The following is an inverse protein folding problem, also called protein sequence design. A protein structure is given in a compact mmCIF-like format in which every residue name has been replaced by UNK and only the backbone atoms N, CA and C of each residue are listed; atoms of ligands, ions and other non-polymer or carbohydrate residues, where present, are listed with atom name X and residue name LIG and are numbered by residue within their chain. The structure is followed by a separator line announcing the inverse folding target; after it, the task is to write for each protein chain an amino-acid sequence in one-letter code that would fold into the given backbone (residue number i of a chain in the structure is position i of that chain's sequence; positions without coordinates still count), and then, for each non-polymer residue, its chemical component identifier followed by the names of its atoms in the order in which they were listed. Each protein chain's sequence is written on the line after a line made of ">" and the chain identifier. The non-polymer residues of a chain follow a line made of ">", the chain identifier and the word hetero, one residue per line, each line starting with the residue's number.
data_IF_285396110135
#
_entry.id   IF_285396110135
#
_cell.length_a   1.000
_cell.length_b   1.000
_cell.length_c   1.000
_cell.angle_alpha   90.00
_cell.angle_beta   90.00
_cell.angle_gamma   90.00
#
_symmetry.space_group_name_H-M   'P 1'
#
loop_
_entity.id
_entity.type
_entity.pdbx_description
1 polymer ?
#
# COMPACT_ATOMS: atom_id res chain seq x y z
N UNK A 1 -33.89 28.31 45.98
CA UNK A 1 -32.73 29.04 46.13
C UNK A 1 -31.30 28.05 46.16
N UNK A 2 -31.38 27.22 45.14
CA UNK A 2 -31.21 27.42 43.30
C UNK A 2 -29.48 27.78 43.17
N UNK A 3 -28.57 26.58 43.24
CA UNK A 3 -27.18 26.34 42.64
C UNK A 3 -27.90 26.43 41.23
N UNK A 4 -26.21 27.01 40.42
CA UNK A 4 -25.84 26.15 39.11
C UNK A 4 -24.90 26.77 38.69
N UNK A 5 -23.91 25.90 38.37
CA UNK A 5 -22.18 26.39 37.72
C UNK A 5 -22.09 26.07 36.54
N UNK A 6 -22.58 26.63 35.63
CA UNK A 6 -22.55 26.62 34.30
C UNK A 6 -21.08 27.33 33.63
N UNK A 7 -20.58 26.45 32.51
CA UNK A 7 -19.40 27.31 31.37
C UNK A 7 -18.48 27.17 31.76
N UNK A 8 -18.16 25.67 31.96
CA UNK A 8 -16.99 25.08 32.00
C UNK A 8 -16.63 23.31 31.18
N UNK A 9 -18.01 23.32 30.70
CA UNK A 9 -18.14 21.57 29.75
C UNK A 9 -18.17 21.79 28.23
N UNK A 10 -18.66 23.03 27.91
CA UNK A 10 -18.83 23.30 26.10
C UNK A 10 -17.41 23.41 25.40
N UNK A 11 -16.18 23.76 26.23
CA UNK A 11 -15.02 24.41 25.02
C UNK A 11 -14.01 22.49 24.56
N UNK A 12 -13.95 21.61 25.90
CA UNK A 12 -13.62 20.34 25.51
C UNK A 12 -14.59 19.65 24.57
N UNK A 13 -15.60 19.81 24.17
CA UNK A 13 -16.31 19.00 23.61
C UNK A 13 -16.21 19.95 21.67
N UNK A 14 -16.23 21.26 21.58
CA UNK A 14 -15.76 21.31 20.50
C UNK A 14 -14.05 21.54 20.30
N UNK A 15 -13.29 21.06 20.56
CA UNK A 15 -11.83 20.89 20.59
C UNK A 15 -11.75 19.26 20.47
N UNK A 16 -12.65 18.30 20.49
CA UNK A 16 -12.06 16.98 20.17
C UNK A 16 -13.20 16.58 18.98
N UNK A 17 -13.37 17.28 18.24
CA UNK A 17 -14.48 17.81 17.07
C UNK A 17 -13.28 18.42 16.00
N UNK A 18 -12.26 18.53 16.12
CA UNK A 18 -11.92 20.21 15.45
C UNK A 18 -10.21 18.95 14.85
N UNK A 19 -9.68 17.70 15.55
CA UNK A 19 -9.22 16.81 15.33
C UNK A 19 -8.84 15.89 14.45
N UNK A 20 -10.48 16.06 13.32
CA UNK A 20 -10.47 15.04 12.51
C UNK A 20 -10.33 15.70 10.89
N UNK A 21 -10.89 17.16 10.61
CA UNK A 21 -10.39 17.84 9.67
C UNK A 21 -9.05 18.70 9.71
N UNK A 22 -8.27 19.27 8.63
CA UNK A 22 -7.63 19.70 8.29
C UNK A 22 -5.82 19.76 8.66
N UNK A 23 -5.12 19.83 7.40
CA UNK A 23 -3.47 19.77 7.75
C UNK A 23 -3.39 21.05 7.06
N UNK A 24 -3.26 22.21 8.59
CA UNK A 24 -1.85 23.42 8.05
C UNK A 24 -1.54 23.57 10.05
N UNK A 25 -0.56 23.45 9.48
CA UNK A 25 0.42 23.57 11.11
C UNK A 25 1.81 23.62 10.37
N UNK A 26 2.55 23.59 9.64
CA UNK A 26 3.87 23.73 9.27
C UNK A 26 4.37 24.63 8.82
N UNK A 27 4.64 26.19 9.24
CA UNK A 27 5.14 27.03 9.38
C UNK A 27 5.82 27.42 10.89
N UNK A 28 6.63 27.47 11.19
CA UNK A 28 7.57 28.34 12.17
C UNK A 28 9.11 27.13 12.63
N UNK A 29 9.75 26.85 11.87
CA UNK A 29 10.78 26.06 12.18
C UNK A 29 11.75 26.34 10.94
N UNK A 30 11.84 27.12 9.84
CA UNK A 30 12.64 27.40 8.78
C UNK A 30 13.46 28.65 9.01
N UNK A 31 12.70 29.17 10.16
CA UNK A 31 13.49 31.15 10.56
C UNK A 31 14.52 30.54 11.08
N UNK A 32 15.39 29.41 11.55
CA UNK A 32 16.70 29.89 12.74
C UNK A 32 17.92 29.33 12.10
N UNK A 33 18.22 28.75 10.22
CA UNK A 33 18.73 28.58 10.04
C UNK A 33 19.91 29.23 8.74
N UNK A 34 19.05 30.76 8.62
CA UNK A 34 19.80 31.60 8.01
C UNK A 34 20.64 32.64 8.76
N UNK A 35 20.83 32.09 10.11
CA UNK A 35 21.69 33.42 11.15
C UNK A 35 23.18 32.72 11.36
N UNK A 36 24.04 31.91 10.77
CA UNK A 36 24.94 31.65 11.49
C UNK A 36 25.46 31.37 9.91
N UNK A 37 26.44 32.34 9.73
CA UNK A 37 27.74 32.24 8.59
C UNK A 37 28.05 31.17 8.46
N UNK A 38 28.15 30.88 6.89
CA UNK A 38 29.19 29.90 6.25
C UNK A 38 30.36 30.93 5.85
N UNK A 39 31.64 30.42 6.63
CA UNK A 39 33.07 30.61 5.78
C UNK A 39 33.88 29.73 5.18
N UNK A 40 34.33 29.96 3.81
CA UNK A 40 34.58 28.52 2.92
C UNK A 40 36.38 28.70 3.74
N UNK A 41 37.35 27.96 2.99
CA UNK A 41 38.42 28.03 2.41
C UNK A 41 38.77 27.69 1.54
N UNK A 42 39.75 27.95 0.78
CA UNK A 42 40.29 27.67 -0.62
C UNK A 42 41.63 27.04 -0.13
N UNK A 43 41.82 25.86 -0.85
CA UNK A 43 43.38 25.25 -1.36
C UNK A 43 44.08 25.17 -2.32
N UNK A 44 44.91 24.87 -2.94
CA UNK A 44 45.49 25.27 -4.06
C UNK A 44 46.77 24.28 -3.87
N UNK A 45 47.17 23.10 -4.57
CA UNK A 45 48.38 22.92 -5.78
C UNK A 45 48.77 21.72 -5.91
N UNK A 46 49.15 21.65 -6.98
CA UNK A 46 50.36 20.80 -8.10
C UNK A 46 49.77 19.70 -8.49
N UNK A 47 50.24 19.66 -10.06
CA UNK A 47 50.79 18.76 -10.53
C UNK A 47 51.73 17.76 -11.16
N UNK A 48 51.83 16.76 -11.21
CA UNK A 48 52.99 16.00 -11.75
C UNK A 48 52.98 15.43 -12.96
N UNK A 49 53.74 15.52 -13.99
CA UNK A 49 53.75 14.51 -15.33
C UNK A 49 54.35 12.85 -14.44
N UNK A 50 54.15 11.62 -15.71
CA UNK A 50 54.59 10.69 -15.93
C UNK A 50 54.09 10.08 -17.29
N UNK A 51 54.99 10.48 -18.29
CA UNK A 51 55.15 9.69 -19.34
C UNK A 51 55.20 8.11 -19.51
N UNK A 52 54.76 7.46 -20.52
CA UNK A 52 56.07 5.80 -20.42
C UNK A 52 54.72 4.74 -21.78
N UNK A 53 55.83 5.03 -22.93
CA UNK A 53 55.12 4.41 -23.88
C UNK A 53 55.61 2.88 -23.77
N UNK A 54 54.96 2.19 -24.56
CA UNK A 54 55.32 1.09 -25.74
C UNK A 54 54.68 -0.18 -25.65
N UNK A 55 54.46 -0.74 -26.62
CA UNK A 55 53.94 -2.06 -27.52
C UNK A 55 52.61 -2.86 -26.90
N UNK A 56 52.22 -2.63 -28.18
CA UNK A 56 50.75 -3.98 -28.34
C UNK A 56 51.43 -5.65 -28.35
N UNK A 57 50.12 -6.69 -28.48
CA UNK A 57 50.11 -7.28 -29.41
C UNK A 57 48.29 -7.35 -29.66
N UNK A 58 48.32 -7.43 -30.36
CA UNK A 58 46.56 -7.76 -30.87
C UNK A 58 46.67 -9.43 -30.82
N UNK A 59 45.23 -9.30 -30.56
CA UNK A 59 44.56 -10.66 -30.56
C UNK A 59 42.95 -10.69 -30.46
N UNK A 60 41.74 -10.78 -31.40
CA UNK A 60 40.95 -11.39 -31.31
C UNK A 60 39.79 -10.43 -30.74
N UNK A 61 39.56 -9.27 -31.78
CA UNK A 61 38.10 -8.28 -31.48
C UNK A 61 36.89 -9.71 -31.50
N UNK A 62 36.69 -10.00 -30.30
CA UNK A 62 35.84 -10.87 -30.05
C UNK A 62 34.22 -9.74 -30.14
N UNK A 63 34.03 -9.67 -31.79
CA UNK A 63 32.21 -9.37 -31.77
C UNK A 63 31.04 -9.99 -31.15
N UNK A 64 31.19 -9.40 -29.56
CA UNK A 64 30.13 -9.71 -28.76
C UNK A 64 29.77 -8.21 -28.47
N UNK A 65 28.79 -7.88 -28.85
CA UNK A 65 28.36 -6.86 -28.26
C UNK A 65 27.82 -6.99 -26.49
N UNK A 66 28.71 -6.91 -25.50
CA UNK A 66 27.55 -7.13 -24.57
C UNK A 66 27.06 -6.63 -24.14
N UNK A 67 25.67 -6.94 -24.15
CA UNK A 67 24.90 -6.12 -23.50
C UNK A 67 25.24 -5.59 -22.17
N UNK A 68 25.56 -4.30 -22.16
CA UNK A 68 25.76 -3.59 -20.59
C UNK A 68 24.50 -3.41 -20.15
N UNK A 69 24.64 -4.37 -19.02
CA UNK A 69 23.11 -4.48 -18.26
C UNK A 69 22.93 -3.16 -17.22
N UNK A 70 22.82 -2.20 -17.38
CA UNK A 70 22.62 -0.93 -16.75
C UNK A 70 21.17 -0.80 -15.92
N UNK A 71 21.45 -0.82 -14.82
CA UNK A 71 20.26 -0.95 -14.01
C UNK A 71 19.87 0.39 -13.62
N UNK A 72 18.29 0.97 -13.74
CA UNK A 72 18.36 2.33 -13.53
C UNK A 72 17.20 2.88 -12.69
N UNK A 73 16.81 3.52 -12.50
CA UNK A 73 15.05 4.23 -11.75
C UNK A 73 14.18 4.63 -12.48
N UNK A 74 13.01 4.06 -12.68
CA UNK A 74 12.23 4.74 -13.34
C UNK A 74 10.44 4.69 -12.62
N UNK A 75 9.84 5.21 -13.13
CA UNK A 75 8.38 5.20 -12.44
C UNK A 75 7.78 3.37 -12.75
N UNK A 76 6.88 3.48 -11.74
CA UNK A 76 6.62 2.43 -11.61
C UNK A 76 5.36 1.62 -12.97
N UNK A 77 5.53 0.69 -13.16
CA UNK A 77 4.08 0.04 -14.32
C UNK A 77 3.30 -0.69 -14.18
N UNK A 78 3.20 -1.06 -12.41
CA UNK A 78 2.12 -1.61 -11.95
C UNK A 78 2.32 -0.80 -10.23
N UNK A 79 0.88 -0.82 -9.94
CA UNK A 79 0.60 -0.32 -8.18
C UNK A 79 -0.03 -0.94 -7.43
N UNK A 80 -0.03 -1.05 -6.33
CA UNK A 80 -1.18 -1.90 -5.33
C UNK A 80 -1.74 -0.89 -4.82
N UNK A 81 -2.64 -0.66 -5.48
CA UNK A 81 -3.58 0.82 -4.54
C UNK A 81 -4.43 0.04 -3.47
N UNK A 82 -4.67 -0.92 -3.36
CA UNK A 82 -5.86 -1.07 -2.21
C UNK A 82 -5.75 -2.79 -1.94
N UNK A 83 -6.58 -2.67 -0.96
CA UNK A 83 -7.20 -2.13 0.00
C UNK A 83 -6.49 -2.13 1.34
N UNK A 84 -6.41 -1.17 2.01
CA UNK A 84 -5.94 -1.08 3.76
C UNK A 84 -6.40 -2.58 4.37
N UNK A 85 -5.65 -3.80 4.82
CA UNK A 85 -6.39 -4.33 5.45
C UNK A 85 -6.30 -5.65 5.06
N UNK A 86 -6.24 -5.82 3.22
CA UNK A 86 -6.40 -6.80 2.42
C UNK A 86 -5.75 -7.35 1.86
N UNK A 87 -4.22 -7.22 2.46
CA UNK A 87 -3.14 -8.44 2.19
C UNK A 87 -2.13 -7.57 1.26
N UNK A 88 -1.84 -6.57 1.06
CA UNK A 88 -1.14 -5.32 0.18
C UNK A 88 -0.05 -6.38 0.01
N UNK A 89 0.81 -6.05 1.67
CA UNK A 89 1.87 -6.90 2.44
C UNK A 89 2.11 -7.91 1.44
N UNK A 90 1.91 -8.84 2.27
CA UNK A 90 1.78 -10.29 1.79
C UNK A 90 1.77 -10.54 0.05
N UNK A 91 1.10 -10.13 -0.34
CA UNK A 91 1.18 -10.09 -2.14
C UNK A 91 2.74 -9.16 -2.65
N UNK A 92 2.93 -7.66 -1.98
CA UNK A 92 3.65 -7.37 -2.53
C UNK A 92 5.34 -8.20 -2.08
N UNK A 93 5.40 -9.10 -1.29
CA UNK A 93 6.66 -9.52 -0.65
C UNK A 93 6.14 -10.68 -1.76
N UNK A 94 5.13 -11.19 -1.94
CA UNK A 94 5.25 -12.86 -2.56
C UNK A 94 5.76 -12.29 -4.32
N UNK A 95 5.53 -11.19 -4.79
CA UNK A 95 5.44 -10.86 -6.06
C UNK A 95 7.16 -10.66 -5.98
N UNK A 96 8.02 -10.29 -5.25
CA UNK A 96 9.59 -9.99 -5.18
C UNK A 96 10.29 -11.21 -5.44
N UNK A 97 9.53 -12.36 -5.44
CA UNK A 97 10.12 -13.66 -5.84
C UNK A 97 10.47 -13.81 -7.57
N UNK A 98 9.60 -13.28 -7.55
CA UNK A 98 9.71 -12.93 -8.77
C UNK A 98 10.93 -12.61 -9.80
N UNK A 99 11.98 -12.98 -10.73
CA UNK A 99 13.15 -12.16 -11.14
C UNK A 99 12.76 -10.98 -11.67
N UNK A 100 11.58 -10.99 -12.47
CA UNK A 100 11.28 -9.28 -13.29
C UNK A 100 10.77 -8.55 -12.20
N UNK A 101 10.72 -8.89 -10.74
CA UNK A 101 10.18 -8.10 -10.08
C UNK A 101 10.91 -7.06 -8.87
N UNK A 102 10.70 -5.33 -9.34
CA UNK A 102 11.27 -4.76 -8.61
C UNK A 102 10.56 -3.50 -7.34
N UNK A 103 9.78 -3.69 -6.61
CA UNK A 103 9.46 -3.66 -5.29
C UNK A 103 10.23 -2.24 -4.68
N UNK A 104 9.54 -1.17 -4.45
CA UNK A 104 9.58 -0.31 -3.08
C UNK A 104 9.50 -1.04 -2.08
N UNK A 105 10.37 -0.99 -1.20
CA UNK A 105 9.31 -1.92 0.41
C UNK A 105 8.90 -1.18 1.09
N UNK A 106 8.94 0.35 1.25
CA UNK A 106 8.06 1.69 1.83
C UNK A 106 6.54 1.62 1.12
N UNK A 107 5.64 2.23 2.14
CA UNK A 107 4.34 2.65 1.11
C UNK A 107 5.16 4.00 0.85
N UNK A 108 4.81 4.69 0.14
CA UNK A 108 5.81 6.02 -0.77
C UNK A 108 4.50 7.11 -0.15
N UNK A 109 3.26 6.76 -0.23
CA UNK A 109 2.13 7.66 0.01
C UNK A 109 2.15 9.27 -1.23
N UNK A 110 2.91 9.05 -2.35
CA UNK A 110 3.22 9.86 -3.22
C UNK A 110 1.70 10.63 -4.02
N UNK A 111 0.72 9.13 -4.45
CA UNK A 111 -0.14 10.14 -5.16
C UNK A 111 -1.41 10.83 -3.96
N UNK A 112 -1.34 10.46 -2.44
CA UNK A 112 -2.44 10.95 -1.69
C UNK A 112 -1.75 11.96 -0.52
N UNK A 113 0.08 11.88 -0.13
CA UNK A 113 0.34 12.67 0.85
C UNK A 113 1.13 13.50 0.17
N UNK A 114 2.30 13.06 -0.67
CA UNK A 114 3.89 13.43 -0.87
C UNK A 114 3.63 14.37 -2.52
N UNK A 115 2.32 14.71 -3.30
CA UNK A 115 2.28 14.67 -4.65
C UNK A 115 3.06 15.65 -5.36
N UNK A 116 3.09 17.18 -4.39
CA UNK A 116 3.55 18.27 -4.33
C UNK A 116 5.04 18.03 -4.93
N UNK A 117 5.59 16.94 -3.86
CA UNK A 117 7.37 16.69 -4.47
C UNK A 117 7.41 16.52 -6.08
N UNK A 118 6.42 16.10 -6.44
CA UNK A 118 6.94 15.36 -8.39
C UNK A 118 7.33 14.62 -8.58
N UNK A 119 7.18 14.20 -9.85
CA UNK A 119 7.31 13.07 -10.43
C UNK A 119 8.97 12.69 -10.09
N UNK A 120 10.11 13.85 -10.07
CA UNK A 120 11.34 13.80 -10.17
C UNK A 120 11.53 12.85 -8.39
N UNK A 121 10.79 13.21 -7.58
CA UNK A 121 11.08 12.72 -6.67
C UNK A 121 10.86 11.46 -6.13
N UNK A 122 9.28 11.55 -6.62
CA UNK A 122 8.94 9.89 -6.76
C UNK A 122 9.51 8.95 -6.98
N UNK A 123 10.28 9.36 -8.38
CA UNK A 123 10.96 8.33 -9.21
C UNK A 123 12.53 7.68 -8.59
N UNK A 124 12.87 8.48 -7.50
CA UNK A 124 13.96 8.52 -7.18
C UNK A 124 14.15 7.91 -5.76
N UNK A 125 12.68 7.32 -5.24
CA UNK A 125 12.70 6.24 -4.34
C UNK A 125 12.34 4.74 -4.92
N UNK A 126 11.94 5.00 -6.43
CA UNK A 126 11.63 3.47 -6.99
C UNK A 126 13.43 2.82 -7.41
N UNK A 127 13.41 1.49 -6.86
CA UNK A 127 14.67 0.59 -6.59
C UNK A 127 15.29 0.82 -8.29
N UNK A 128 16.37 0.39 -8.62
CA UNK A 128 17.08 0.35 -9.84
C UNK A 128 16.53 -0.77 -9.97
N UNK A 129 16.21 -0.79 -11.84
CA UNK A 129 15.67 -1.87 -12.53
C UNK A 129 16.80 -1.99 -13.82
N UNK A 130 16.69 -3.52 -14.00
CA UNK A 130 17.06 -3.99 -15.31
C UNK A 130 16.13 -3.65 -16.29
N UNK A 131 16.39 -3.38 -17.90
CA UNK A 131 15.26 -3.79 -18.73
C UNK A 131 14.48 -5.11 -18.74
N UNK A 132 12.99 -5.14 -19.25
CA UNK A 132 12.39 -6.00 -18.79
C UNK A 132 11.69 -6.09 -17.50
N UNK A 133 12.08 -5.64 -16.14
CA UNK A 133 11.95 -5.95 -15.17
C UNK A 133 10.86 -4.52 -15.32
N UNK A 134 9.95 -5.07 -13.81
CA UNK A 134 8.44 -4.30 -13.20
C UNK A 134 9.23 -3.78 -12.48
N UNK A 135 8.83 -2.27 -12.18
CA UNK A 135 8.60 -1.65 -11.31
C UNK A 135 7.11 -1.07 -10.45
N UNK A 136 7.30 -1.54 -9.36
CA UNK A 136 6.45 -1.32 -8.61
C UNK A 136 6.40 -0.65 -7.04
N UNK A 137 5.01 -0.26 -6.68
CA UNK A 137 5.27 0.05 -5.16
C UNK A 137 3.91 -0.06 -4.65
N UNK A 138 3.38 -0.27 -3.34
CA UNK A 138 2.30 -0.17 -2.75
C UNK A 138 1.91 0.67 -1.88
N UNK A 139 0.51 1.55 -1.72
CA UNK A 139 0.23 2.07 -0.94
C UNK A 139 -1.18 2.20 -0.66
N UNK A 140 -1.43 1.55 0.66
CA UNK A 140 -3.06 0.86 0.17
C UNK A 140 -4.57 1.80 0.48
N UNK A 141 -4.08 3.31 0.76
CA UNK A 141 -4.82 4.52 1.32
C UNK A 141 -5.12 4.81 -0.30
N UNK A 142 -4.33 4.32 -1.28
CA UNK A 142 -4.68 5.32 -2.78
C UNK A 142 -6.37 5.15 -3.14
N UNK A 143 -6.70 3.15 -2.91
CA UNK A 143 -8.09 3.18 -3.48
C UNK A 143 -9.03 3.97 -2.83
N UNK A 144 -9.27 5.13 -1.63
CA UNK A 144 -10.22 5.38 -1.31
C UNK A 144 -9.43 7.20 -1.41
N UNK A 145 -8.63 7.56 -1.69
CA UNK A 145 -8.52 8.66 -1.77
C UNK A 145 -8.65 9.19 -2.82
N UNK A 146 -9.55 10.46 -2.67
CA UNK A 146 -10.02 10.86 -4.40
C UNK A 146 -9.65 11.13 -5.50
N UNK A 147 -8.74 12.21 -5.15
CA UNK A 147 -7.97 12.77 -6.38
C UNK A 147 -6.25 11.71 -7.00
N UNK A 148 -6.60 10.24 -6.03
CA UNK A 148 -5.27 9.31 -6.99
C UNK A 148 -5.68 9.04 -7.99
N UNK A 149 -6.73 8.24 -8.18
CA UNK A 149 -7.02 8.02 -9.54
C UNK A 149 -6.43 9.30 -10.68
N UNK A 150 -7.29 10.24 -10.63
CA UNK A 150 -6.76 11.12 -11.55
C UNK A 150 -4.94 11.49 -11.80
N UNK A 151 -4.54 11.53 -10.58
CA UNK A 151 -3.31 11.60 -10.34
C UNK A 151 -2.39 10.19 -11.03
N UNK A 152 -2.78 9.60 -10.77
CA UNK A 152 -1.96 8.51 -11.16
C UNK A 152 -2.14 7.97 -13.09
N UNK A 153 -3.28 8.69 -13.34
CA UNK A 153 -3.80 8.79 -14.35
C UNK A 153 -2.97 9.90 -15.33
N UNK A 154 -2.71 11.07 -14.83
CA UNK A 154 -2.05 12.08 -15.00
C UNK A 154 -0.21 11.48 -15.17
N UNK A 155 0.21 10.57 -14.78
CA UNK A 155 1.26 10.22 -14.68
C UNK A 155 1.65 9.11 -15.89
N UNK A 156 0.58 7.94 -15.86
CA UNK A 156 0.54 6.90 -17.18
C UNK A 156 -0.82 6.33 -17.02
N UNK A 157 -1.56 6.62 -18.35
CA UNK A 157 -2.46 6.10 -18.58
C UNK A 157 -2.81 4.55 -19.21
N UNK A 158 -1.29 3.54 -18.90
CA UNK A 158 -1.16 2.44 -19.69
C UNK A 158 -0.87 1.65 -18.40
N UNK A 159 -0.76 1.83 -16.67
CA UNK A 159 -0.29 1.57 -16.00
C UNK A 159 -1.31 0.58 -15.01
N UNK A 160 -0.75 -0.73 -14.85
CA UNK A 160 -1.79 -1.94 -14.05
C UNK A 160 -2.01 -1.32 -12.75
N UNK A 161 -3.24 -1.74 -12.94
CA UNK A 161 -3.76 -1.46 -11.15
C UNK A 161 -3.89 -2.92 -10.22
N UNK A 162 -3.61 -2.71 -9.26
CA UNK A 162 -3.84 -4.35 -8.43
C UNK A 162 -4.57 -3.63 -6.98
N UNK A 163 -5.26 -4.52 -6.86
CA UNK A 163 -6.57 -4.11 -5.44
C UNK A 163 -6.81 -5.76 -5.23
N UNK A 164 -5.83 -5.79 -3.60
CA UNK A 164 -6.44 -6.46 -3.04
C UNK A 164 -7.62 -6.73 -1.98
N UNK A 165 -8.34 -6.94 -2.51
CA UNK A 165 -9.59 -6.97 -1.37
C UNK A 165 -9.64 -8.23 -0.27
N UNK A 166 -10.62 -7.67 0.49
CA UNK A 166 -11.15 -9.09 1.58
C UNK A 166 -12.30 -8.94 2.13
N UNK A 167 -13.36 -9.50 2.82
CA UNK A 167 -14.38 -9.57 3.41
C UNK A 167 -14.41 -8.12 3.90
N UNK A 168 -15.45 -7.40 3.61
CA UNK A 168 -15.39 -5.94 4.24
C UNK A 168 -15.81 -6.02 5.90
N UNK A 169 -16.44 -6.98 6.49
CA UNK A 169 -16.70 -7.01 7.74
C UNK A 169 -15.11 -7.15 8.80
N UNK A 170 -14.48 -8.67 7.91
CA UNK A 170 -12.74 -8.93 8.21
C UNK A 170 -11.98 -8.01 8.35
N UNK A 171 -12.29 -7.23 7.36
CA UNK A 171 -11.25 -6.04 6.73
C UNK A 171 -11.42 -5.14 7.95
N UNK A 172 -12.74 -4.54 8.32
CA UNK A 172 -12.96 -3.68 9.08
C UNK A 172 -12.77 -3.75 10.48
N UNK A 173 -12.57 -4.99 11.16
CA UNK A 173 -12.43 -5.09 12.53
C UNK A 173 -10.80 -5.68 11.98
N UNK A 174 -10.24 -6.00 11.29
CA UNK A 174 -8.62 -6.08 11.26
C UNK A 174 -8.04 -4.82 11.04
N UNK A 175 -8.70 -3.88 10.87
CA UNK A 175 -8.27 -1.89 10.76
C UNK A 175 -7.96 -1.57 12.54
N UNK A 176 -9.37 -1.74 12.73
CA UNK A 176 -10.00 -1.23 14.54
C UNK A 176 -9.16 -2.72 14.78
N UNK A 177 -8.90 -4.03 14.96
CA UNK A 177 -7.27 -4.18 15.67
C UNK A 177 -5.98 -3.35 15.62
N UNK A 178 -5.60 -2.85 14.28
CA UNK A 178 -4.20 -2.47 14.66
C UNK A 178 -4.79 -1.12 15.35
N UNK A 179 -5.73 -0.09 14.83
CA UNK A 179 -6.12 1.06 15.69
C UNK A 179 -5.96 1.12 16.76
N UNK A 180 -6.70 0.00 17.85
CA UNK A 180 -6.35 -0.06 19.17
C UNK A 180 -5.48 -0.61 19.35
N UNK A 181 -3.98 -0.80 18.82
CA UNK A 181 -2.51 -1.50 19.15
C UNK A 181 -1.96 -0.17 19.29
N UNK A 182 -2.37 1.16 18.75
CA UNK A 182 -1.19 1.89 18.21
C UNK A 182 -2.32 2.86 19.57
N UNK A 183 -3.56 3.25 19.63
CA UNK A 183 -3.83 4.20 20.15
C UNK A 183 -4.75 3.21 21.14
N UNK A 184 -4.47 3.76 23.01
CA UNK A 184 -4.82 2.63 23.70
C UNK A 184 -6.58 3.40 23.91
N UNK A 185 -7.29 3.09 24.71
CA UNK A 185 -8.33 3.69 24.67
C UNK A 185 -9.31 4.32 24.05
N UNK A 186 -9.43 3.54 22.86
CA UNK A 186 -10.15 3.80 22.06
C UNK A 186 -11.47 2.86 22.71
N UNK A 187 -12.86 3.28 21.91
CA UNK A 187 -14.43 2.22 22.49
C UNK A 187 -14.40 1.49 21.26
N UNK A 188 -15.38 0.14 22.27
CA UNK A 188 -15.46 -0.60 21.40
C UNK A 188 -15.72 -0.67 19.82
N UNK A 189 -15.71 -2.08 19.08
CA UNK A 189 -15.66 -1.84 17.52
C UNK A 189 -17.39 -1.67 17.39
N UNK A 190 -17.82 -2.34 18.50
CA UNK A 190 -19.80 -2.74 18.80
C UNK A 190 -19.92 -0.69 18.76
N UNK A 191 -19.46 0.01 19.84
CA UNK A 191 -19.82 1.21 20.05
C UNK A 191 -19.58 2.61 18.92
N UNK A 192 -18.45 1.69 18.13
CA UNK A 192 -18.19 2.41 16.59
C UNK A 192 -19.11 2.34 15.77
N UNK A 193 -19.10 1.18 15.56
CA UNK A 193 -19.87 0.55 14.45
C UNK A 193 -21.10 1.28 13.88
N UNK A 194 -22.07 1.82 15.49
CA UNK A 194 -23.39 2.22 15.17
C UNK A 194 -23.52 3.71 15.26
N UNK A 195 -23.74 4.96 14.76
CA UNK A 195 -24.53 6.05 14.32
C UNK A 195 -25.35 6.34 15.09
N UNK A 196 -26.27 5.17 15.62
CA UNK A 196 -27.43 5.15 17.02
C UNK A 196 -27.88 3.86 16.48
N UNK A 197 -27.35 3.29 18.15
CA UNK A 197 -27.31 1.57 18.23
C UNK A 197 -28.65 1.06 19.13
N UNK A 198 -29.47 2.04 19.42
CA UNK A 198 -30.68 2.12 19.42
C UNK A 198 -31.88 1.51 18.33
N UNK A 199 -31.43 2.32 17.24
CA UNK A 199 -32.20 2.34 15.70
C UNK A 199 -31.51 1.10 14.62
N UNK A 200 -30.12 0.74 15.07
CA UNK A 200 -29.72 -0.19 14.51
C UNK A 200 -28.85 0.79 12.94
N UNK A 201 -28.64 1.80 13.42
CA UNK A 201 -27.99 2.83 12.14
C UNK A 201 -26.57 2.47 12.07
N UNK A 202 -26.13 1.92 11.39
CA UNK A 202 -24.73 1.98 10.54
C UNK A 202 -24.12 3.48 10.46
N UNK A 203 -22.79 3.40 11.10
CA UNK A 203 -22.23 4.71 10.87
C UNK A 203 -21.36 3.95 9.71
N UNK A 204 -21.71 4.38 8.88
CA UNK A 204 -21.24 4.18 7.25
C UNK A 204 -19.81 5.33 6.88
N UNK A 205 -19.71 6.25 7.76
CA UNK A 205 -18.40 7.41 7.33
C UNK A 205 -17.23 7.25 8.40
N UNK A 206 -17.80 6.04 9.02
CA UNK A 206 -16.53 5.46 10.24
C UNK A 206 -15.61 4.92 8.94
N UNK A 207 -14.38 5.29 9.14
CA UNK A 207 -13.27 5.05 8.31
C UNK A 207 -12.91 3.56 8.69
N UNK A 208 -12.98 2.27 9.50
CA UNK A 208 -12.74 1.29 9.48
C UNK A 208 -14.22 0.40 8.41
N UNK A 209 -15.59 1.36 8.22
CA UNK A 209 -16.85 0.55 7.40
C UNK A 209 -16.43 1.26 6.25
N UNK A 210 -16.16 2.51 6.04
CA UNK A 210 -16.50 3.06 4.72
C UNK A 210 -15.20 2.58 3.81
N UNK A 211 -14.08 2.33 3.79
CA UNK A 211 -13.19 1.73 3.43
C UNK A 211 -13.70 0.62 3.02
N UNK A 212 -14.61 -0.33 2.90
CA UNK A 212 -15.59 -1.45 2.70
C UNK A 212 -16.20 -1.03 1.89
N UNK A 213 -16.76 -0.38 1.63
CA UNK A 213 -17.72 -0.04 -0.02
C UNK A 213 -16.84 0.33 -1.35
N UNK A 214 -16.43 -1.25 -1.55
CA UNK A 214 -15.04 -1.52 -2.67
C UNK A 214 -16.05 -0.92 -4.01
N UNK A 215 -17.39 -1.43 -3.91
CA UNK A 215 -18.17 -0.61 -5.54
C UNK A 215 -17.90 0.64 -5.44
N UNK A 216 -18.14 2.00 -4.44
CA UNK A 216 -18.10 3.23 -4.06
C UNK A 216 -17.06 3.95 -4.46
N UNK A 217 -15.92 2.84 -4.10
CA UNK A 217 -14.24 3.26 -4.47
C UNK A 217 -13.86 2.37 -6.11
N UNK A 218 -14.14 1.94 -6.48
CA UNK A 218 -14.21 1.27 -8.18
C UNK A 218 -14.67 1.92 -8.82
N UNK A 219 -15.83 3.16 -8.53
CA UNK A 219 -16.76 3.32 -9.68
C UNK A 219 -15.80 5.18 -10.07
N UNK A 220 -15.06 5.69 -8.86
CA UNK A 220 -13.76 6.57 -8.85
C UNK A 220 -12.74 6.74 -9.92
N UNK A 221 -12.47 4.85 -9.75
CA UNK A 221 -10.93 4.49 -10.57
C UNK A 221 -11.71 4.34 -12.46
N UNK A 222 -12.66 3.43 -12.37
CA UNK A 222 -13.72 3.76 -13.51
C UNK A 222 -13.62 4.73 -14.28
N UNK A 223 -13.85 5.97 -13.76
CA UNK A 223 -13.81 7.14 -14.42
C UNK A 223 -12.51 7.57 -15.20
N UNK A 224 -11.34 6.76 -14.87
CA UNK A 224 -10.13 7.31 -15.74
C UNK A 224 -9.40 5.70 -16.41
N UNK A 225 -9.62 4.68 -15.42
CA UNK A 225 -9.21 3.58 -16.17
C UNK A 225 -9.93 2.61 -16.33
N UNK A 226 -10.09 1.72 -17.47
CA UNK A 226 -10.91 0.55 -17.91
C UNK A 226 -10.62 -0.45 -17.04
N UNK A 227 -11.79 -1.17 -17.15
CA UNK A 227 -11.64 -2.39 -15.73
C UNK A 227 -10.36 -3.30 -16.26
N UNK A 228 -10.19 -3.48 -17.45
CA UNK A 228 -8.83 -4.57 -17.81
C UNK A 228 -7.25 -4.25 -17.42
N UNK A 229 -7.41 -2.74 -16.84
CA UNK A 229 -6.43 -2.52 -16.35
C UNK A 229 -6.26 -2.70 -15.09
N UNK A 230 -7.50 -3.14 -14.14
CA UNK A 230 -7.55 -3.68 -13.00
C UNK A 230 -8.16 -4.73 -12.85
N UNK A 231 -6.70 -5.48 -11.23
CA UNK A 231 -7.06 -7.15 -11.23
C UNK A 231 -7.30 -6.67 -9.77
N UNK A 232 -8.17 -7.25 -9.61
CA UNK A 232 -8.51 -7.69 -8.07
C UNK A 232 -8.22 -9.00 -7.56
N UNK A 233 -7.48 -8.97 -6.47
CA UNK A 233 -7.37 -9.79 -5.93
C UNK A 233 -7.37 -10.62 -4.34
N UNK A 234 -8.14 -11.52 -4.64
CA UNK A 234 -9.08 -12.26 -3.52
C UNK A 234 -8.21 -12.19 -2.49
N UNK A 235 -8.28 -11.69 -1.62
CA UNK A 235 -7.60 -11.87 0.14
C UNK A 235 -7.55 -13.18 0.89
N UNK A 236 -8.47 -13.65 1.35
CA UNK A 236 -8.53 -15.07 1.74
C UNK A 236 -7.74 -16.20 1.10
N UNK A 237 -8.12 -16.05 -0.71
CA UNK A 237 -7.03 -16.67 -1.10
C UNK A 237 -6.18 -16.46 -1.45
N UNK A 238 -5.41 -15.17 -1.32
CA UNK A 238 -4.09 -15.10 -0.84
C UNK A 238 -3.41 -15.60 0.58
N UNK A 239 -4.08 -16.02 1.05
CA UNK A 239 -4.03 -17.26 2.53
C UNK A 239 -3.96 -18.02 2.05
N UNK A 240 -5.41 -19.13 1.48
CA UNK A 240 -5.80 -20.19 1.42
C UNK A 240 -4.73 -20.94 0.37
N UNK A 241 -4.48 -20.58 -0.30
CA UNK A 241 -3.72 -20.79 -2.02
C UNK A 241 -3.26 -19.82 -2.85
N UNK A 242 -2.20 -19.07 -2.02
CA UNK A 242 -1.21 -18.40 -2.20
C UNK A 242 -0.61 -18.38 -4.26
N UNK A 243 -0.42 -19.41 -4.07
CA UNK A 243 0.07 -19.78 -5.80
C UNK A 243 -0.89 -19.74 -6.64
N UNK A 244 -2.17 -20.37 -6.22
CA UNK A 244 -3.25 -19.76 -7.81
C UNK A 244 -3.21 -18.57 -7.72
N UNK A 245 -3.31 -17.39 -6.62
CA UNK A 245 -3.61 -16.35 -6.80
C UNK A 245 -2.32 -15.70 -7.46
N UNK A 246 -1.39 -15.91 -6.74
CA UNK A 246 -0.21 -15.01 -7.48
C UNK A 246 -0.23 -15.77 -8.99
N UNK A 247 -0.26 -17.14 -9.57
CA UNK A 247 -0.46 -17.13 -11.03
C UNK A 247 -1.08 -16.34 -11.73
N UNK A 248 -2.53 -15.60 -11.33
CA UNK A 248 -3.68 -14.57 -12.19
C UNK A 248 -2.73 -13.13 -12.02
N UNK A 249 -2.09 -12.99 -11.08
CA UNK A 249 -1.28 -11.85 -10.92
C UNK A 249 0.02 -11.47 -11.95
N UNK A 250 0.67 -12.68 -11.60
CA UNK A 250 1.53 -13.15 -12.95
C UNK A 250 1.43 -12.69 -14.64
N UNK A 251 -0.07 -13.69 -14.70
CA UNK A 251 -0.24 -13.28 -15.98
C UNK A 251 -0.66 -11.85 -16.09
N UNK A 252 -1.78 -11.10 -15.10
CA UNK A 252 -2.09 -9.90 -15.53
C UNK A 252 -1.12 -8.84 -15.55
N UNK A 253 -0.12 -9.13 -14.98
CA UNK A 253 1.74 -8.29 -15.23
C UNK A 253 2.07 -8.84 -16.32
N UNK A 254 2.08 -9.73 -17.31
CA UNK A 254 2.51 -10.01 -18.51
C UNK A 254 4.17 -10.86 -18.31
N UNK A 255 3.87 -11.41 -17.32
CA UNK A 255 4.94 -12.48 -16.36
C UNK A 255 4.74 -13.51 -16.34
N UNK A 256 6.33 -14.02 -16.46
CA UNK A 256 6.03 -15.61 -16.43
C UNK A 256 6.10 -16.10 -15.03
N UNK A 257 4.61 -17.34 -15.18
CA UNK A 257 4.54 -18.04 -13.59
C UNK A 257 5.25 -18.48 -13.14
N UNK A 258 6.80 -18.04 -12.56
CA UNK A 258 7.68 -18.28 -12.03
C UNK A 258 7.06 -18.49 -10.23
N UNK A 259 6.32 -17.90 -9.72
CA UNK A 259 6.01 -17.95 -8.50
C UNK A 259 4.85 -18.97 -8.48
N UNK A 260 5.58 -20.15 -7.65
CA UNK A 260 4.42 -22.06 -7.54
C UNK A 260 4.44 -21.90 -6.29
N UNK A 261 3.32 -22.77 -5.86
CA UNK A 261 3.43 -23.68 -4.58
C UNK A 261 4.73 -23.88 -3.98
N UNK A 262 5.38 -24.42 -5.20
CA UNK A 262 7.13 -24.61 -3.82
C UNK A 262 7.80 -23.87 -3.37
N UNK A 263 7.16 -22.23 -3.53
CA UNK A 263 7.73 -21.33 -2.68
C UNK A 263 7.02 -21.14 -1.39
N UNK A 264 5.92 -21.50 -0.99
CA UNK A 264 5.14 -20.93 0.22
C UNK A 264 5.48 -22.35 1.17
N UNK A 265 5.29 -22.37 2.13
CA UNK A 265 4.78 -23.32 3.25
C UNK A 265 3.83 -22.32 4.35
N UNK A 266 2.66 -23.68 4.88
CA UNK A 266 2.03 -23.22 5.64
C UNK A 266 2.45 -23.08 6.87
N UNK A 267 2.52 -21.97 8.05
CA UNK A 267 2.68 -21.95 9.32
C UNK A 267 1.95 -22.16 10.07
N UNK A 268 1.63 -23.15 10.81
CA UNK A 268 0.10 -23.60 11.40
C UNK A 268 -0.04 -22.47 12.91
N UNK A 269 1.66 -22.13 13.63
CA UNK A 269 1.22 -21.67 14.85
C UNK A 269 1.11 -19.88 14.22
N UNK A 270 1.45 -19.76 13.55
CA UNK A 270 1.07 -18.26 12.89
C UNK A 270 -0.38 -18.41 12.21
N UNK A 271 -1.02 -19.10 11.75
CA UNK A 271 -1.84 -19.21 10.76
C UNK A 271 -1.77 -18.42 9.04
N UNK A 272 -0.97 -18.49 8.75
CA UNK A 272 -0.47 -18.31 7.44
C UNK A 272 0.67 -18.36 6.73
N UNK A 273 0.49 -18.52 5.23
CA UNK A 273 1.59 -18.17 4.43
C UNK A 273 2.39 -17.74 4.69
N UNK A 274 4.04 -18.52 4.49
CA UNK A 274 5.00 -18.09 4.91
C UNK A 274 6.31 -18.56 3.92
N UNK A 275 7.00 -17.61 3.15
CA UNK A 275 7.84 -17.93 1.97
C UNK A 275 9.21 -18.81 2.17
N UNK A 276 9.47 -19.70 1.37
CA UNK A 276 10.43 -20.88 2.01
C UNK A 276 11.75 -20.34 1.81
N UNK A 277 11.86 -19.61 0.61
CA UNK A 277 13.26 -18.91 0.55
C UNK A 277 13.14 -17.55 -0.06
N UNK A 278 13.12 -16.85 0.75
CA UNK A 278 12.77 -15.28 -0.25
C UNK A 278 13.54 -14.83 -0.92
N UNK A 279 13.69 -13.64 -1.87
CA UNK A 279 14.87 -13.00 -2.14
C UNK A 279 16.13 -12.24 -1.54
N UNK A 280 17.07 -12.88 -1.33
CA UNK A 280 18.31 -12.62 -1.21
C UNK A 280 18.55 -13.55 0.47
N UNK A 281 17.49 -14.41 0.95
CA UNK A 281 18.01 -15.52 2.01
C UNK A 281 18.11 -16.54 1.51
N UNK A 282 18.45 -17.69 2.23
CA UNK A 282 18.11 -19.19 2.14
C UNK A 282 17.56 -19.56 2.97
N UNK A 283 17.53 -18.27 4.30
CA UNK A 283 16.35 -18.89 5.54
C UNK A 283 14.42 -18.74 5.13
N UNK A 284 13.68 -19.59 5.76
CA UNK A 284 12.49 -19.34 5.65
C UNK A 284 11.77 -17.78 6.03
N UNK A 285 10.91 -16.96 5.49
CA UNK A 285 10.51 -16.03 6.07
C UNK A 285 8.90 -15.93 6.10
N UNK A 286 8.13 -15.63 7.02
CA UNK A 286 6.90 -15.48 7.39
C UNK A 286 6.78 -13.65 8.05
N UNK A 287 6.14 -13.43 7.33
CA UNK A 287 5.46 -11.49 7.66
C UNK A 287 5.60 -11.60 9.35
N UNK A 288 6.31 -10.12 9.51
CA UNK A 288 6.21 -9.74 10.61
C UNK A 288 5.27 -9.95 11.89
N UNK A 289 4.81 -9.79 13.21
CA UNK A 289 4.33 -9.84 13.97
C UNK A 289 3.11 -8.92 14.01
N UNK A 290 3.18 -7.76 13.44
CA UNK A 290 2.28 -7.07 12.68
C UNK A 290 1.10 -7.50 11.77
N UNK A 291 1.60 -8.51 11.48
CA UNK A 291 0.62 -9.03 10.32
C UNK A 291 0.27 -10.41 10.60
N UNK A 292 -1.11 -10.14 10.90
CA UNK A 292 -2.10 -11.62 10.92
C UNK A 292 -2.04 -11.56 12.95
N UNK A 293 -2.91 -9.71 13.29
CA UNK A 293 -3.05 -10.03 14.61
C UNK A 293 -3.92 -10.75 15.14
N UNK A 294 -4.66 -11.30 16.38
CA UNK A 294 -5.75 -12.08 16.81
C UNK A 294 -7.02 -10.99 16.59
N UNK A 295 -7.99 -10.97 16.42
CA UNK A 295 -8.92 -10.20 16.03
C UNK A 295 -9.57 -10.14 17.46
N UNK A 296 -10.32 -8.79 18.20
CA UNK A 296 -11.43 -9.31 19.01
C UNK A 296 -12.70 -9.73 19.09
N UNK A 297 -13.13 -10.86 19.65
CA UNK A 297 -14.19 -11.31 19.79
C UNK A 297 -15.29 -9.88 19.73
N UNK A 298 -16.06 -10.00 18.11
CA UNK A 298 -17.17 -8.88 18.18
C UNK A 298 -18.54 -10.24 18.11
N UNK A 299 -19.24 -9.07 18.72
CA UNK A 299 -21.22 -9.45 19.14
C UNK A 299 -21.62 -10.09 17.62
N UNK A 300 -22.10 -11.09 17.56
CA UNK A 300 -22.68 -11.70 15.99
C UNK A 300 -24.31 -10.70 15.82
N UNK A 301 -24.87 -10.43 16.85
CA UNK A 301 -25.93 -9.31 16.18
C UNK A 301 -24.86 -8.34 15.48
N UNK A 302 -23.95 -7.80 15.62
CA UNK A 302 -23.00 -6.54 15.02
C UNK A 302 -22.64 -7.13 13.75
N UNK A 303 -22.08 -8.47 13.80
CA UNK A 303 -21.68 -9.15 12.91
C UNK A 303 -23.00 -9.52 11.53
N UNK A 304 -24.05 -9.30 12.15
CA UNK A 304 -25.25 -9.96 11.17
C UNK A 304 -25.53 -8.44 10.84
N UNK A 305 -25.76 -7.38 11.41
CA UNK A 305 -26.02 -6.13 10.87
C UNK A 305 -25.07 -5.76 9.83
N UNK A 306 -23.52 -5.78 10.13
CA UNK A 306 -22.84 -5.58 9.00
C UNK A 306 -22.91 -6.67 7.93
N UNK A 307 -23.09 -7.65 8.12
CA UNK A 307 -23.57 -8.67 6.87
C UNK A 307 -24.45 -7.68 5.77
N UNK A 308 -25.70 -7.43 6.90
CA UNK A 308 -27.04 -6.51 5.91
C UNK A 308 -26.60 -5.77 5.59
N UNK A 309 -25.88 -4.54 5.68
CA UNK A 309 -25.12 -3.19 5.70
C UNK A 309 -24.64 -3.68 4.09
N UNK A 310 -23.07 -4.49 4.35
CA UNK A 310 -22.42 -4.81 2.99
C UNK A 310 -22.97 -5.13 2.18
N UNK A 311 -23.76 -6.10 2.32
CA UNK A 311 -24.76 -6.95 1.51
C UNK A 311 -24.90 -6.57 -0.30
N UNK A 312 -25.86 -5.05 -0.05
CA UNK A 312 -26.02 -4.58 -1.27
C UNK A 312 -24.56 -3.99 -2.18
N UNK A 313 -23.74 -3.25 -1.06
CA UNK A 313 -22.38 -2.97 -1.90
C UNK A 313 -21.19 -3.73 -2.44
N UNK A 314 -20.99 -5.41 -1.75
CA UNK A 314 -20.81 -6.44 -2.41
C UNK A 314 -21.31 -6.77 -3.52
N UNK A 315 -22.72 -7.31 -3.81
CA UNK A 315 -23.36 -7.02 -5.19
C UNK A 315 -23.41 -6.21 -5.67
N UNK A 316 -23.24 -5.07 -5.93
CA UNK A 316 -23.17 -4.36 -6.56
C UNK A 316 -21.16 -4.19 -7.03
N UNK A 317 -20.24 -4.50 -6.34
CA UNK A 317 -19.07 -4.68 -6.15
C UNK A 317 -18.92 -5.82 -7.49
N UNK A 318 -19.75 -6.98 -6.56
CA UNK A 318 -19.30 -8.55 -7.95
C UNK A 318 -19.80 -8.03 -9.35
N UNK A 319 -20.73 -7.08 -9.23
CA UNK A 319 -21.26 -6.73 -10.64
C UNK A 319 -20.25 -5.84 -11.36
N UNK A 320 -19.68 -5.15 -10.60
CA UNK A 320 -19.14 -3.69 -11.51
C UNK A 320 -17.44 -4.69 -11.92
N UNK A 321 -16.71 -5.43 -10.98
CA UNK A 321 -15.83 -6.10 -11.14
C UNK A 321 -15.87 -7.24 -12.32
N UNK A 322 -16.98 -8.20 -12.17
CA UNK A 322 -17.24 -9.05 -12.85
C UNK A 322 -16.60 -10.04 -12.20
N UNK A 323 -16.34 -10.29 -11.08
CA UNK A 323 -15.93 -11.70 -10.10
C UNK A 323 -16.86 -11.41 -8.65
N UNK A 324 -17.23 -12.63 -8.12
CA UNK A 324 -18.08 -13.10 -7.48
C UNK A 324 -16.40 -13.40 -6.36
N UNK A 325 -16.69 -13.05 -4.66
CA UNK A 325 -15.70 -13.12 -4.02
C UNK A 325 -16.31 -13.84 -2.81
N UNK A 326 -17.25 -14.30 -2.69
CA UNK A 326 -17.97 -15.29 -1.44
C UNK A 326 -18.32 -15.16 -0.15
N UNK A 327 -18.39 -13.05 -0.03
CA UNK A 327 -18.41 -13.00 1.04
C UNK A 327 -20.09 -12.55 1.47
N UNK A 328 -20.34 -13.39 2.24
CA UNK A 328 -21.86 -13.24 3.11
C UNK A 328 -22.46 -12.30 4.10
#
# INVERSE_FOLDING_TARGET
>A
MATFLGHKHDARRLAQKVVLMSPFGALCVYALYLLLGGGAPHLSHLSRHGTGTGNGTGTRAANGTEREWTARRRLPQALIVGVKKGGTRALLEFLRLHPDVRALGSEPHFFDRHYARGLPWYRSLMPKALEGQIVMEKTPRYFVTEETPARIYAMSRDIKLIVVVRDPITRAISDYTQIISKTPDIPSFETLTFKNRSTGQIDSLWSPLWIGLYATHLERWLAYFPLSQIHFVHGERLISDPARELGRVQDFLGLQRIVTDKHFYFNKTKGFPCLKKPEGSSKPHCLGKTKGRTHPKIEPEVIQKLREFYRPHNQRFYKISGQDFGWR
#
